data_IF_970348588955
#
_entry.id   IF_970348588955
#
_cell.length_a   1.000
_cell.length_b   1.000
_cell.length_c   1.000
_cell.angle_alpha   90.00
_cell.angle_beta   90.00
_cell.angle_gamma   90.00
#
_symmetry.space_group_name_H-M   'P 1'
#
loop_
_entity.id
_entity.type
_entity.pdbx_description
1 polymer ?
#
# COMPACT_ATOMS: atom_id res chain seq x y z
N UNK A 1 -49.94 14.37 40.12
CA UNK A 1 -49.99 12.74 39.23
C UNK A 1 -50.59 13.71 38.20
N UNK A 2 -49.94 13.56 36.92
CA UNK A 2 -50.36 13.72 35.75
C UNK A 2 -50.05 12.96 34.59
N UNK A 3 -51.40 12.27 34.04
CA UNK A 3 -51.74 11.22 33.46
C UNK A 3 -51.72 12.03 31.54
N UNK A 4 -50.70 11.59 31.18
CA UNK A 4 -50.44 11.60 29.74
C UNK A 4 -51.41 10.28 29.14
N UNK A 5 -52.57 11.37 28.41
CA UNK A 5 -53.46 10.09 27.83
C UNK A 5 -52.90 9.63 26.23
N UNK A 6 -52.08 8.83 25.18
CA UNK A 6 -51.50 8.96 23.99
C UNK A 6 -52.85 8.53 23.60
N UNK A 7 -53.47 9.08 22.58
CA UNK A 7 -54.14 8.69 21.51
C UNK A 7 -53.57 8.33 20.68
N UNK A 8 -53.41 6.73 20.40
CA UNK A 8 -53.02 6.24 18.93
C UNK A 8 -54.76 6.22 18.16
N UNK A 9 -54.60 7.86 16.80
CA UNK A 9 -55.37 7.56 15.96
C UNK A 9 -55.58 6.11 15.11
N UNK A 10 -55.86 5.08 14.90
CA UNK A 10 -55.93 3.84 13.72
C UNK A 10 -55.84 4.82 12.51
N UNK A 11 -55.15 4.68 11.94
CA UNK A 11 -55.32 4.88 10.36
C UNK A 11 -56.06 4.38 9.57
N UNK A 12 -57.18 5.00 8.81
CA UNK A 12 -58.32 3.73 8.23
C UNK A 12 -57.69 2.72 7.00
N UNK A 13 -57.63 2.11 7.21
CA UNK A 13 -57.45 0.79 6.17
C UNK A 13 -57.24 1.43 4.53
N UNK A 14 -56.57 1.83 3.99
CA UNK A 14 -56.39 2.63 2.65
C UNK A 14 -56.98 1.22 2.23
N UNK A 15 -57.95 1.43 1.25
CA UNK A 15 -57.99 -0.11 0.04
C UNK A 15 -56.95 0.04 -0.85
N UNK A 16 -56.19 -1.42 -0.79
CA UNK A 16 -54.90 -0.92 -1.50
C UNK A 16 -55.47 -1.67 -3.32
N UNK A 17 -54.84 -0.66 -3.79
CA UNK A 17 -55.17 -0.27 -5.20
C UNK A 17 -54.71 -1.72 -5.77
N UNK A 18 -55.93 -2.31 -6.83
CA UNK A 18 -56.13 -3.89 -7.15
C UNK A 18 -54.77 -3.70 -7.94
N UNK A 19 -54.09 -4.61 -8.31
CA UNK A 19 -52.88 -5.24 -8.93
C UNK A 19 -53.27 -5.25 -10.21
N UNK A 20 -52.34 -3.92 -11.12
CA UNK A 20 -52.58 -3.74 -12.44
C UNK A 20 -51.68 -4.33 -13.29
N UNK A 21 -52.08 -4.11 -15.02
CA UNK A 21 -51.46 -4.53 -16.06
C UNK A 21 -50.31 -3.55 -16.19
N UNK A 22 -49.75 -2.56 -14.86
CA UNK A 22 -48.67 -1.59 -15.29
C UNK A 22 -47.78 -2.05 -14.34
N UNK A 23 -48.26 -2.40 -12.79
CA UNK A 23 -47.77 -2.73 -12.35
C UNK A 23 -46.87 -4.50 -12.57
N UNK A 24 -47.33 -5.52 -12.99
CA UNK A 24 -47.20 -6.06 -13.74
C UNK A 24 -45.91 -6.07 -15.22
N UNK A 25 -46.34 -4.89 -15.62
CA UNK A 25 -44.64 -4.49 -16.23
C UNK A 25 -43.77 -3.98 -15.47
N UNK A 26 -43.69 -3.45 -14.83
CA UNK A 26 -42.85 -2.61 -13.73
C UNK A 26 -42.14 -4.04 -13.12
N UNK A 27 -43.45 -5.12 -12.62
CA UNK A 27 -42.13 -6.42 -12.07
C UNK A 27 -41.23 -7.20 -13.12
N UNK A 28 -42.06 -6.86 -14.17
CA UNK A 28 -41.39 -7.95 -15.32
C UNK A 28 -39.82 -6.98 -15.77
N UNK A 29 -39.90 -5.47 -15.79
CA UNK A 29 -38.97 -4.82 -15.99
C UNK A 29 -37.55 -5.23 -14.89
N UNK A 30 -37.94 -4.83 -13.90
CA UNK A 30 -37.46 -4.89 -12.60
C UNK A 30 -36.80 -6.33 -12.62
N UNK A 31 -37.24 -7.42 -12.87
CA UNK A 31 -36.81 -9.03 -13.08
C UNK A 31 -36.01 -8.93 -14.18
N UNK A 32 -35.90 -8.20 -14.94
CA UNK A 32 -35.45 -8.37 -16.38
C UNK A 32 -34.02 -7.64 -15.91
N UNK A 33 -33.79 -6.58 -15.49
CA UNK A 33 -32.69 -5.93 -15.11
C UNK A 33 -31.82 -6.24 -13.83
N UNK A 34 -32.53 -7.17 -12.81
CA UNK A 34 -31.81 -8.04 -12.21
C UNK A 34 -30.59 -9.27 -12.83
N UNK A 35 -31.22 -9.70 -14.03
CA UNK A 35 -30.23 -10.47 -15.02
C UNK A 35 -29.70 -10.08 -15.71
N UNK A 36 -29.88 -8.66 -16.06
CA UNK A 36 -28.82 -8.04 -16.82
C UNK A 36 -27.48 -8.53 -16.93
N UNK A 37 -26.87 -8.07 -15.98
CA UNK A 37 -25.19 -7.92 -15.43
C UNK A 37 -24.52 -9.57 -15.35
N UNK A 38 -25.43 -10.54 -14.95
CA UNK A 38 -25.31 -11.86 -14.86
C UNK A 38 -24.98 -12.53 -16.71
N UNK A 39 -26.40 -11.97 -17.22
CA UNK A 39 -26.34 -12.54 -18.45
C UNK A 39 -24.95 -11.68 -19.96
N UNK A 40 -24.22 -10.69 -19.21
CA UNK A 40 -23.53 -9.63 -19.81
C UNK A 40 -22.27 -10.39 -19.58
N UNK A 41 -22.04 -10.87 -18.51
CA UNK A 41 -20.85 -11.61 -18.11
C UNK A 41 -20.59 -12.85 -18.45
N UNK A 42 -21.76 -13.93 -18.86
CA UNK A 42 -21.79 -14.91 -19.59
C UNK A 42 -21.72 -14.44 -21.28
N UNK A 43 -22.11 -13.03 -21.50
CA UNK A 43 -21.77 -13.17 -22.87
C UNK A 43 -20.46 -12.51 -23.70
N UNK A 44 -19.87 -12.23 -22.56
CA UNK A 44 -18.24 -11.37 -22.34
C UNK A 44 -17.41 -12.02 -21.66
N UNK A 45 -17.78 -13.62 -22.05
CA UNK A 45 -16.22 -14.43 -21.37
C UNK A 45 -16.55 -15.08 -19.86
N UNK A 46 -17.53 -14.55 -19.18
CA UNK A 46 -17.28 -14.47 -17.47
C UNK A 46 -17.96 -15.41 -17.52
N UNK A 47 -18.55 -16.29 -15.71
CA UNK A 47 -19.41 -16.85 -15.49
C UNK A 47 -20.38 -16.82 -15.33
N UNK A 48 -21.45 -16.96 -15.65
CA UNK A 48 -22.80 -16.93 -14.95
C UNK A 48 -23.39 -16.91 -13.19
N UNK A 49 -23.02 -16.22 -12.71
CA UNK A 49 -23.02 -15.84 -11.50
C UNK A 49 -24.50 -15.04 -11.07
N UNK A 50 -25.52 -15.63 -10.49
CA UNK A 50 -26.50 -15.11 -9.83
C UNK A 50 -26.62 -14.08 -8.89
N UNK A 51 -25.19 -14.14 -8.15
CA UNK A 51 -24.46 -12.85 -7.16
C UNK A 51 -24.27 -11.74 -7.57
N UNK A 52 -23.82 -11.97 -9.09
CA UNK A 52 -23.25 -10.46 -10.40
C UNK A 52 -24.47 -9.73 -10.09
N UNK A 53 -25.78 -9.59 -9.68
CA UNK A 53 -27.00 -8.77 -10.11
C UNK A 53 -26.47 -6.83 -9.86
N UNK A 54 -26.99 -5.92 -10.59
CA UNK A 54 -26.83 -4.54 -10.41
C UNK A 54 -26.67 -4.33 -9.65
N UNK A 55 -27.81 -4.91 -8.39
CA UNK A 55 -28.59 -4.12 -7.42
C UNK A 55 -27.50 -3.61 -6.51
N UNK A 56 -27.76 -2.43 -5.73
CA UNK A 56 -26.48 -1.88 -4.96
C UNK A 56 -26.79 -2.83 -3.72
N UNK A 57 -27.61 -3.17 -3.15
CA UNK A 57 -27.52 -3.46 -1.78
C UNK A 57 -26.76 -5.47 -1.83
N UNK A 58 -26.94 -5.38 -2.99
CA UNK A 58 -26.54 -7.16 -3.20
C UNK A 58 -25.42 -6.98 -3.56
N UNK A 59 -24.58 -5.99 -4.49
CA UNK A 59 -23.36 -5.19 -4.74
C UNK A 59 -22.58 -5.36 -3.69
N UNK A 60 -23.45 -4.53 -2.69
CA UNK A 60 -22.53 -3.76 -1.20
C UNK A 60 -22.52 -5.40 -0.18
N UNK A 61 -23.78 -5.92 -0.25
CA UNK A 61 -23.25 -7.29 0.89
C UNK A 61 -21.95 -8.32 0.20
N UNK A 62 -21.60 -8.38 -1.14
CA UNK A 62 -21.27 -9.37 -2.01
C UNK A 62 -19.76 -8.50 -2.11
N UNK A 63 -19.92 -7.31 -2.39
CA UNK A 63 -18.38 -6.75 -1.65
C UNK A 63 -17.70 -6.84 -0.54
N UNK A 64 -18.58 -6.83 0.22
CA UNK A 64 -18.58 -6.43 1.72
C UNK A 64 -17.55 -8.42 2.39
N UNK A 65 -18.61 -8.75 1.87
CA UNK A 65 -18.29 -10.45 1.99
C UNK A 65 -16.82 -11.05 1.27
N UNK A 66 -17.17 -10.61 0.08
CA UNK A 66 -15.90 -11.27 -1.08
C UNK A 66 -14.45 -10.98 -0.53
N UNK A 67 -15.13 -9.74 -0.60
CA UNK A 67 -13.54 -8.60 -0.25
C UNK A 67 -13.03 -9.37 1.12
N UNK A 68 -14.04 -9.43 2.35
CA UNK A 68 -13.30 -9.72 3.90
C UNK A 68 -12.70 -11.14 4.18
N UNK A 69 -13.63 -12.32 2.67
CA UNK A 69 -13.20 -13.62 2.39
C UNK A 69 -11.73 -13.08 1.95
N UNK A 70 -11.42 -12.66 0.87
CA UNK A 70 -10.09 -12.28 0.26
C UNK A 70 -9.03 -11.99 1.03
N UNK A 71 -9.43 -10.84 1.78
CA UNK A 71 -8.63 -10.47 2.37
C UNK A 71 -8.00 -11.81 3.79
N UNK A 72 -9.32 -12.08 4.52
CA UNK A 72 -8.96 -13.47 5.17
C UNK A 72 -7.83 -14.43 4.40
N UNK A 73 -8.35 -15.18 3.09
CA UNK A 73 -7.35 -16.05 2.52
C UNK A 73 -6.22 -15.56 2.02
N UNK A 74 -5.81 -14.25 2.34
CA UNK A 74 -4.50 -13.59 1.49
C UNK A 74 -3.78 -13.64 3.23
N UNK A 75 -4.36 -13.40 4.25
CA UNK A 75 -4.00 -13.10 5.56
C UNK A 75 -3.12 -14.75 5.93
N UNK A 76 -4.09 -15.45 5.77
CA UNK A 76 -3.56 -16.81 5.76
C UNK A 76 -2.52 -17.79 4.62
N UNK A 77 -2.82 -17.07 3.87
CA UNK A 77 -1.55 -17.36 2.90
C UNK A 77 -0.18 -16.64 3.04
N UNK A 78 -0.08 -15.23 3.68
CA UNK A 78 0.94 -15.07 3.93
C UNK A 78 1.94 -15.60 5.23
N UNK A 79 0.69 -15.59 6.46
CA UNK A 79 1.61 -16.54 7.62
C UNK A 79 2.01 -18.08 7.60
N UNK A 80 1.03 -18.58 6.02
CA UNK A 80 1.81 -19.45 5.86
C UNK A 80 3.20 -19.49 4.99
N UNK A 81 3.59 -18.31 4.38
CA UNK A 81 3.96 -18.33 3.89
C UNK A 81 5.48 -17.28 4.19
N UNK A 82 4.93 -17.00 5.77
CA UNK A 82 6.38 -16.40 6.59
C UNK A 82 7.07 -17.16 7.11
N UNK A 83 6.47 -18.48 7.06
CA UNK A 83 7.55 -19.73 8.02
C UNK A 83 8.39 -20.50 7.21
N UNK A 84 7.89 -20.03 5.60
CA UNK A 84 9.02 -20.78 4.48
C UNK A 84 10.27 -20.35 4.67
N UNK A 85 11.29 -20.95 4.76
CA UNK A 85 12.95 -20.30 4.07
C UNK A 85 13.37 -19.98 2.70
N UNK A 86 13.74 -19.27 2.77
CA UNK A 86 14.40 -18.94 1.49
C UNK A 86 15.00 -19.77 0.54
N UNK A 87 15.49 -19.91 -0.72
CA UNK A 87 15.78 -20.91 -0.84
C UNK A 87 17.15 -20.60 -1.87
N UNK A 88 17.56 -19.41 -1.41
CA UNK A 88 19.15 -18.58 -1.76
C UNK A 88 20.48 -19.72 -1.93
N UNK A 89 21.00 -19.86 -3.12
CA UNK A 89 22.31 -20.34 -3.03
C UNK A 89 23.06 -19.04 -3.27
N UNK A 90 24.20 -18.92 -2.38
CA UNK A 90 24.81 -17.44 -2.27
C UNK A 90 26.29 -18.46 -2.98
N UNK A 91 26.82 -18.10 -4.10
CA UNK A 91 28.30 -18.44 -5.06
C UNK A 91 29.11 -17.76 -4.40
N UNK A 92 29.34 -15.91 -4.09
CA UNK A 92 29.96 -15.30 -3.54
C UNK A 92 29.31 -13.96 -3.10
N UNK A 93 30.06 -13.46 -2.28
CA UNK A 93 29.92 -12.11 -1.60
C UNK A 93 31.36 -11.50 -1.15
N UNK A 94 31.02 -10.14 -1.76
CA UNK A 94 32.44 -9.28 -2.01
C UNK A 94 31.72 -7.64 -2.12
N UNK A 95 31.25 -7.84 -0.66
CA UNK A 95 30.58 -6.36 -0.60
C UNK A 95 31.58 -4.76 -1.11
N UNK A 96 31.45 -4.26 -1.90
CA UNK A 96 32.22 -2.81 -1.90
C UNK A 96 31.67 -1.66 -0.83
N UNK A 97 31.00 -1.92 -0.41
CA UNK A 97 30.91 -0.86 0.19
C UNK A 97 30.22 -1.60 1.96
N UNK A 98 30.53 -1.18 3.45
CA UNK A 98 29.90 -1.35 4.31
C UNK A 98 28.77 -0.88 4.85
N UNK A 99 27.68 0.23 3.89
CA UNK A 99 26.51 0.25 4.14
C UNK A 99 25.81 0.30 2.90
N UNK A 100 25.10 -0.17 2.84
CA UNK A 100 23.45 0.02 1.91
C UNK A 100 22.72 0.37 2.08
N UNK A 101 21.67 1.41 1.72
CA UNK A 101 20.64 2.23 1.59
C UNK A 101 19.43 2.18 0.77
N UNK A 102 18.27 1.81 0.87
CA UNK A 102 17.61 1.23 -0.02
C UNK A 102 16.25 1.91 0.73
N UNK A 103 15.77 3.28 -0.29
CA UNK A 103 14.82 3.95 0.43
C UNK A 103 13.61 3.77 -0.82
N UNK A 104 12.58 3.33 -0.17
CA UNK A 104 10.97 2.78 -0.78
C UNK A 104 10.11 3.82 -0.95
N UNK A 105 10.11 5.18 -1.69
CA UNK A 105 9.05 5.80 -1.72
C UNK A 105 7.43 5.28 -2.29
N UNK A 106 6.86 6.20 -2.03
CA UNK A 106 5.38 6.04 -1.74
C UNK A 106 4.44 6.91 -3.30
N UNK A 107 3.71 6.71 -4.02
CA UNK A 107 3.31 7.62 -4.69
C UNK A 107 3.97 8.47 -5.67
N UNK A 108 5.27 8.45 -5.98
CA UNK A 108 5.73 9.33 -6.49
C UNK A 108 6.15 9.51 -8.09
N UNK A 109 5.29 10.29 -8.29
CA UNK A 109 5.59 10.23 -9.95
C UNK A 109 6.85 10.90 -10.80
N UNK A 110 7.31 10.44 -11.66
CA UNK A 110 8.33 11.07 -12.58
C UNK A 110 8.23 12.17 -12.78
N UNK A 111 6.90 12.58 -13.64
CA UNK A 111 6.93 14.00 -14.49
C UNK A 111 6.33 14.94 -13.29
N UNK A 112 6.10 14.66 -11.78
CA UNK A 112 6.13 15.63 -10.89
C UNK A 112 6.93 15.69 -10.27
N UNK A 113 8.23 15.34 -10.30
CA UNK A 113 9.74 15.55 -10.39
C UNK A 113 10.56 16.31 -10.67
N UNK A 114 11.27 17.80 -10.28
CA UNK A 114 12.01 18.16 -11.10
C UNK A 114 13.44 17.66 -11.49
N UNK A 115 13.79 16.41 -10.47
CA UNK A 115 15.27 15.98 -10.97
C UNK A 115 15.02 15.07 -11.86
N UNK A 116 13.53 14.80 -12.12
CA UNK A 116 13.64 13.70 -13.58
C UNK A 116 12.91 14.55 -14.90
N UNK A 117 12.75 15.70 -14.92
CA UNK A 117 12.22 16.30 -15.81
C UNK A 117 11.07 17.24 -15.81
N UNK A 118 10.35 16.87 -14.35
CA UNK A 118 9.02 17.39 -13.91
C UNK A 118 8.97 19.32 -14.22
N UNK A 119 7.68 19.68 -14.60
CA UNK A 119 8.03 21.31 -13.98
C UNK A 119 8.39 21.83 -12.96
N UNK A 120 8.36 21.46 -11.75
CA UNK A 120 8.50 21.83 -10.72
C UNK A 120 9.68 21.52 -10.00
N UNK A 121 10.25 22.76 -9.33
CA UNK A 121 11.04 22.74 -8.83
C UNK A 121 11.24 22.17 -6.87
N UNK A 122 10.91 20.66 -7.01
CA UNK A 122 10.35 20.44 -5.83
C UNK A 122 11.41 19.57 -5.39
N UNK A 123 12.54 19.36 -6.01
CA UNK A 123 13.28 18.57 -5.46
C UNK A 123 14.50 19.18 -6.10
N UNK A 124 14.88 19.59 -5.29
CA UNK A 124 16.29 20.61 -5.18
C UNK A 124 17.42 19.74 -4.63
N UNK A 125 17.18 19.41 -3.81
CA UNK A 125 18.38 18.26 -3.29
C UNK A 125 18.77 17.35 -4.76
N UNK A 126 17.80 16.32 -4.95
CA UNK A 126 17.98 15.59 -5.69
C UNK A 126 18.59 16.16 -7.33
N UNK A 127 18.00 16.84 -7.15
CA UNK A 127 18.57 17.70 -8.66
C UNK A 127 20.43 18.13 -9.00
N UNK A 128 20.63 18.11 -7.64
CA UNK A 128 22.20 18.76 -7.46
C UNK A 128 22.95 17.36 -7.03
N UNK A 129 22.44 16.07 -6.46
CA UNK A 129 23.13 14.90 -5.96
C UNK A 129 24.14 14.45 -7.70
N UNK A 130 25.36 14.10 -6.99
CA UNK A 130 25.97 13.25 -7.66
C UNK A 130 25.37 11.65 -7.89
N UNK A 131 24.92 11.05 -8.77
CA UNK A 131 24.30 9.69 -8.57
C UNK A 131 23.50 9.64 -10.15
N UNK A 132 23.14 8.27 -10.67
CA UNK A 132 22.43 7.69 -12.00
C UNK A 132 21.04 8.20 -11.76
N UNK A 133 20.09 8.63 -12.80
CA UNK A 133 18.93 8.43 -12.62
C UNK A 133 18.54 7.69 -13.80
N UNK A 134 17.31 6.61 -13.41
CA UNK A 134 16.80 6.04 -13.98
C UNK A 134 15.22 6.70 -15.11
N UNK A 135 15.62 7.55 -15.76
CA UNK A 135 14.57 8.22 -16.35
C UNK A 135 13.28 7.55 -16.63
N UNK A 136 13.49 6.51 -17.56
CA UNK A 136 12.60 5.30 -17.97
C UNK A 136 12.13 4.39 -17.30
N UNK A 137 12.29 4.54 -15.81
CA UNK A 137 11.75 3.35 -14.72
C UNK A 137 10.06 3.55 -14.97
N UNK A 138 9.40 2.41 -15.15
CA UNK A 138 8.30 2.17 -14.83
C UNK A 138 7.80 1.18 -13.57
N UNK A 139 7.08 1.03 -12.82
CA UNK A 139 6.82 0.41 -11.44
C UNK A 139 6.03 -0.59 -12.32
N UNK A 140 5.77 -2.00 -11.30
CA UNK A 140 6.04 -3.37 -11.80
C UNK A 140 4.20 -3.15 -11.75
N UNK A 141 3.49 -2.49 -11.10
CA UNK A 141 2.09 -2.36 -10.97
C UNK A 141 1.51 -0.97 -10.67
N UNK A 142 -0.08 -0.95 -10.90
CA UNK A 142 -0.48 0.87 -10.13
C UNK A 142 -0.60 0.33 -8.88
N UNK A 143 -0.28 -0.53 -7.87
CA UNK A 143 -0.71 0.06 -6.24
C UNK A 143 0.46 -0.82 -5.64
N UNK A 144 0.59 -0.38 -4.60
CA UNK A 144 1.84 -0.91 -3.72
C UNK A 144 1.97 -2.22 -3.09
N UNK A 145 0.87 -2.75 -2.91
CA UNK A 145 1.06 -4.70 -2.48
C UNK A 145 1.67 -4.90 -3.81
N UNK A 146 1.06 -4.72 -4.51
CA UNK A 146 1.70 -5.59 -6.07
C UNK A 146 2.88 -5.53 -6.79
N UNK A 147 3.54 -4.07 -6.56
CA UNK A 147 4.00 -3.22 -7.36
C UNK A 147 5.60 -3.68 -6.33
N UNK A 148 5.45 -3.43 -5.06
CA UNK A 148 6.61 -4.30 -4.26
C UNK A 148 6.67 -5.51 -3.90
N UNK A 149 5.20 -6.10 -4.21
CA UNK A 149 5.19 -7.66 -4.24
C UNK A 149 6.22 -8.15 -5.63
N UNK A 150 6.44 -7.86 -6.62
CA UNK A 150 7.07 -8.11 -8.37
C UNK A 150 8.41 -7.13 -8.02
N UNK A 151 8.27 -6.32 -7.07
CA UNK A 151 9.83 -5.37 -7.05
C UNK A 151 10.75 -6.16 -6.57
N UNK A 152 10.33 -6.53 -4.93
CA UNK A 152 11.65 -6.85 -4.10
C UNK A 152 11.89 -8.31 -3.72
N UNK A 153 11.23 -9.47 -5.13
CA UNK A 153 11.01 -10.54 -4.30
C UNK A 153 11.26 -10.98 -5.75
N UNK A 154 11.55 -12.34 -5.52
CA UNK A 154 12.19 -13.37 -6.84
C UNK A 154 10.52 -13.73 -7.36
N UNK A 155 11.01 -13.19 -8.89
CA UNK A 155 9.15 -13.73 -9.92
C UNK A 155 9.33 -15.16 -10.32
N UNK A 156 8.76 -16.06 -10.33
CA UNK A 156 8.44 -17.41 -10.89
C UNK A 156 6.94 -17.63 -10.96
N UNK A 157 6.97 -17.56 -12.69
CA UNK A 157 5.60 -17.68 -13.42
C UNK A 157 4.91 -16.53 -12.92
N UNK A 158 5.28 -14.95 -13.13
CA UNK A 158 4.51 -14.00 -12.84
C UNK A 158 4.09 -13.97 -11.21
N UNK A 159 4.64 -14.82 -10.25
CA UNK A 159 4.35 -14.98 -8.94
C UNK A 159 5.33 -14.92 -7.99
N UNK A 160 5.23 -13.81 -7.20
CA UNK A 160 6.28 -13.33 -6.42
C UNK A 160 6.82 -14.61 -5.20
N UNK A 161 7.94 -14.66 -5.39
CA UNK A 161 8.14 -15.66 -4.23
C UNK A 161 8.67 -14.91 -2.93
N UNK A 162 7.73 -14.64 -1.90
CA UNK A 162 7.81 -13.62 -0.59
C UNK A 162 9.33 -14.18 -0.05
N UNK A 163 9.83 -15.63 0.14
CA UNK A 163 10.54 -15.87 1.00
C UNK A 163 12.03 -15.62 0.39
N UNK A 164 11.58 -15.50 -0.93
CA UNK A 164 12.77 -15.07 -1.77
C UNK A 164 12.81 -13.81 -2.01
N UNK A 165 13.54 -12.79 -1.48
CA UNK A 165 13.43 -11.56 -1.92
C UNK A 165 14.66 -10.89 -0.82
N UNK A 166 15.23 -9.57 -1.67
CA UNK A 166 16.49 -9.19 -1.60
C UNK A 166 16.96 -8.84 -0.19
N UNK A 167 16.21 -8.69 0.56
CA UNK A 167 15.94 -9.14 2.37
C UNK A 167 16.74 -10.63 2.52
N UNK A 168 16.40 -11.57 2.47
CA UNK A 168 16.67 -12.79 2.51
C UNK A 168 17.61 -13.23 1.96
N UNK A 169 18.11 -12.43 0.82
CA UNK A 169 19.05 -12.87 -0.10
C UNK A 169 20.57 -11.89 0.81
N UNK A 170 19.94 -10.76 1.04
CA UNK A 170 21.07 -10.31 1.97
C UNK A 170 21.33 -11.08 3.08
N UNK A 171 21.07 -11.13 4.05
CA UNK A 171 20.92 -11.72 5.44
C UNK A 171 21.83 -13.67 4.84
N UNK A 172 21.26 -14.13 3.94
CA UNK A 172 22.56 -14.84 3.12
C UNK A 172 23.35 -14.43 2.82
N UNK A 173 23.91 -13.60 2.83
CA UNK A 173 24.61 -12.69 2.08
C UNK A 173 26.07 -12.40 3.38
N UNK A 174 25.74 -12.94 4.49
CA UNK A 174 26.26 -12.47 6.22
C UNK A 174 26.16 -10.57 6.00
N UNK A 175 24.96 -9.85 5.90
CA UNK A 175 24.67 -8.62 6.23
C UNK A 175 23.63 -8.71 6.95
N UNK A 176 23.68 -7.49 7.71
CA UNK A 176 22.81 -7.01 9.22
C UNK A 176 21.87 -6.23 8.59
N UNK A 177 20.58 -6.74 8.41
CA UNK A 177 19.47 -5.72 7.76
C UNK A 177 18.75 -5.14 8.64
N UNK A 178 18.21 -3.92 8.46
CA UNK A 178 17.38 -3.13 9.17
C UNK A 178 15.98 -2.83 8.31
N UNK A 179 14.77 -3.04 8.51
CA UNK A 179 13.52 -2.16 8.15
C UNK A 179 13.08 -1.48 8.42
N UNK A 180 12.96 0.45 8.61
CA UNK A 180 12.26 1.21 9.33
C UNK A 180 11.60 1.49 8.21
N UNK A 181 10.02 1.36 8.98
CA UNK A 181 8.76 2.07 8.19
C UNK A 181 8.00 2.68 8.83
N UNK A 182 7.68 4.33 8.15
CA UNK A 182 6.58 4.90 8.60
C UNK A 182 5.34 4.90 8.03
N UNK A 183 5.29 3.36 7.55
CA UNK A 183 3.88 2.87 6.74
C UNK A 183 2.95 2.03 7.97
N UNK A 184 2.01 2.06 8.17
CA UNK A 184 1.20 0.67 9.29
C UNK A 184 1.22 -0.67 8.48
N UNK A 185 1.43 -1.57 9.67
CA UNK A 185 1.22 -2.76 9.28
C UNK A 185 -0.13 -3.33 9.90
N UNK A 186 -0.80 -3.49 8.83
CA UNK A 186 -2.38 -4.37 9.12
C UNK A 186 -1.66 -5.84 9.42
N UNK A 187 -2.08 -6.41 10.57
CA UNK A 187 -1.74 -7.43 11.17
C UNK A 187 -0.28 -7.77 10.95
N UNK A 188 0.29 -9.06 11.76
CA UNK A 188 1.00 -9.38 11.85
C UNK A 188 2.49 -9.80 10.04
N UNK A 189 1.34 -10.21 9.30
CA UNK A 189 1.67 -10.54 7.90
C UNK A 189 0.69 -9.69 6.80
N UNK A 190 -0.06 -9.31 7.10
CA UNK A 190 -1.19 -9.34 5.79
C UNK A 190 -0.68 -8.16 4.86
N UNK A 191 0.38 -7.54 4.90
CA UNK A 191 0.78 -7.35 3.80
C UNK A 191 2.08 -7.73 3.13
N UNK A 192 2.27 -7.34 1.68
CA UNK A 192 3.61 -7.99 0.73
C UNK A 192 4.78 -7.31 1.73
N UNK A 193 4.68 -6.28 2.05
CA UNK A 193 5.65 -5.21 2.94
C UNK A 193 6.21 -5.98 3.85
N UNK A 194 4.93 -6.19 4.84
CA UNK A 194 5.07 -6.98 6.37
C UNK A 194 5.84 -7.77 6.15
N UNK A 195 5.04 -8.39 5.06
CA UNK A 195 6.02 -10.59 5.04
C UNK A 195 7.64 -9.85 4.99
N UNK A 196 8.02 -9.03 4.25
CA UNK A 196 9.04 -8.92 3.93
C UNK A 196 9.95 -8.33 4.82
N UNK A 197 9.60 -6.97 4.81
CA UNK A 197 10.06 -6.45 6.08
C UNK A 197 10.21 -7.34 7.73
N UNK A 198 9.70 -8.23 8.04
CA UNK A 198 9.90 -9.00 9.04
C UNK A 198 11.19 -10.29 9.00
N UNK A 199 11.48 -10.40 7.66
CA UNK A 199 12.16 -11.22 7.75
C UNK A 199 13.67 -10.22 7.22
N UNK A 200 13.90 -8.57 7.83
CA UNK A 200 15.02 -8.72 8.21
C UNK A 200 15.57 -9.04 9.71
N UNK A 201 16.69 -8.92 10.28
CA UNK A 201 17.64 -9.26 11.51
C UNK A 201 16.53 -8.12 12.49
N UNK A 202 16.22 -6.86 11.87
CA UNK A 202 15.51 -5.85 12.85
C UNK A 202 14.72 -5.16 12.27
N UNK A 203 13.41 -5.26 12.32
CA UNK A 203 12.29 -4.33 11.35
C UNK A 203 11.84 -3.94 12.60
N UNK A 204 11.48 -2.53 12.27
CA UNK A 204 10.71 -1.19 13.02
C UNK A 204 9.77 -0.74 12.28
N UNK A 205 8.62 -0.56 13.09
CA UNK A 205 7.12 -0.01 12.26
C UNK A 205 7.10 1.16 13.07
N UNK A 206 7.09 2.51 12.32
CA UNK A 206 6.61 3.75 13.33
C UNK A 206 5.06 3.96 13.61
N UNK A 207 4.46 2.38 12.81
CA UNK A 207 2.41 2.71 13.50
C UNK A 207 2.63 1.62 13.27
N UNK A 208 1.66 0.76 14.78
CA UNK A 208 1.11 -0.23 15.03
C UNK A 208 -0.23 -0.44 14.65
N UNK A 209 -0.93 -1.07 14.08
CA UNK A 209 -1.89 -1.20 13.61
C UNK A 209 -2.41 -0.75 11.79
N UNK A 210 -3.66 0.00 11.85
CA UNK A 210 -4.15 0.18 10.24
C UNK A 210 -2.99 1.21 9.74
N UNK A 211 -3.13 1.37 8.59
CA UNK A 211 -1.89 1.92 7.80
C UNK A 211 -1.99 3.38 7.59
N UNK A 212 -3.12 3.80 8.36
CA UNK A 212 -3.35 5.27 8.41
C UNK A 212 -3.69 5.56 10.14
N UNK A 213 -3.20 4.19 11.21
CA UNK A 213 -3.25 4.66 12.55
C UNK A 213 -2.21 5.65 12.84
N UNK A 214 -2.12 6.24 13.48
CA UNK A 214 -1.41 7.90 14.18
C UNK A 214 -1.15 8.57 13.12
N UNK A 215 -1.69 9.15 12.15
CA UNK A 215 -1.31 10.25 11.06
C UNK A 215 -0.32 11.31 11.34
N UNK A 216 0.68 11.06 12.79
CA UNK A 216 1.58 12.22 12.89
C UNK A 216 3.12 11.93 13.08
N UNK A 217 3.11 10.95 12.59
CA UNK A 217 4.44 10.33 12.15
C UNK A 217 4.63 11.02 10.67
N UNK A 218 6.28 11.37 10.81
CA UNK A 218 6.89 12.33 9.22
C UNK A 218 7.99 10.98 9.15
N UNK A 219 8.26 11.21 7.75
CA UNK A 219 9.19 10.53 7.26
C UNK A 219 11.03 10.68 8.10
N UNK A 220 11.14 11.70 8.40
CA UNK A 220 12.05 12.48 8.87
C UNK A 220 12.33 11.67 10.25
N UNK A 221 11.25 10.67 10.84
CA UNK A 221 11.37 9.93 12.12
C UNK A 221 12.36 8.74 11.80
N UNK A 222 12.48 8.24 10.73
CA UNK A 222 13.41 7.01 10.51
C UNK A 222 14.85 7.57 10.51
N UNK A 223 15.23 8.66 9.85
CA UNK A 223 16.74 9.32 9.82
C UNK A 223 17.15 8.93 11.51
N UNK A 224 16.15 9.20 12.43
CA UNK A 224 16.72 9.28 13.97
C UNK A 224 17.20 7.80 14.49
N UNK A 225 15.99 7.06 13.54
CA UNK A 225 16.49 5.65 13.30
C UNK A 225 17.47 4.89 12.59
N UNK A 226 17.71 5.45 11.89
CA UNK A 226 19.11 5.34 10.69
C UNK A 226 20.24 5.60 11.27
N UNK A 227 20.21 7.13 12.09
CA UNK A 227 21.45 7.74 12.66
C UNK A 227 21.66 7.01 13.99
N UNK A 228 20.77 5.87 14.92
CA UNK A 228 21.39 4.63 15.70
C UNK A 228 21.63 3.77 15.46
N UNK A 229 21.51 3.15 14.34
CA UNK A 229 22.23 2.29 13.77
C UNK A 229 23.38 2.68 13.35
N UNK A 230 23.89 3.92 12.78
CA UNK A 230 24.83 4.48 12.03
C UNK A 230 26.05 4.58 13.26
N UNK A 231 25.53 4.91 14.73
CA UNK A 231 26.36 5.40 15.76
C UNK A 231 27.09 4.48 16.04
N UNK A 232 27.20 3.03 16.16
CA UNK A 232 27.32 1.82 16.37
C UNK A 232 28.06 1.10 15.40
N UNK A 233 29.55 1.13 15.37
CA UNK A 233 30.41 0.21 14.58
C UNK A 233 29.80 -1.05 14.69
N UNK A 234 29.81 -1.75 13.44
CA UNK A 234 29.65 -3.25 12.94
C UNK A 234 30.60 -4.00 12.46
N UNK A 235 30.88 -4.94 12.17
CA UNK A 235 31.92 -6.01 11.50
C UNK A 235 31.15 -6.21 10.12
N UNK A 236 29.96 -6.95 10.23
CA UNK A 236 28.90 -7.30 9.47
C UNK A 236 28.82 -5.71 8.47
N UNK A 237 28.73 -5.93 6.90
CA UNK A 237 27.70 -4.92 6.23
C UNK A 237 26.56 -4.98 6.49
N UNK A 238 25.84 -3.86 5.96
CA UNK A 238 24.96 -3.50 6.53
C UNK A 238 23.92 -2.82 5.72
N UNK A 239 22.76 -3.05 5.38
CA UNK A 239 21.31 -3.02 4.61
C UNK A 239 20.46 -2.59 4.77
N UNK A 240 20.27 -0.91 4.54
CA UNK A 240 19.14 -0.48 5.33
C UNK A 240 18.00 -0.06 4.73
N UNK A 241 16.61 -0.51 5.08
CA UNK A 241 15.65 -0.20 4.20
C UNK A 241 14.91 0.84 5.08
N UNK A 242 14.49 1.95 4.42
CA UNK A 242 13.92 3.10 4.60
C UNK A 242 12.21 2.78 3.79
N UNK A 243 11.49 2.46 4.27
CA UNK A 243 10.03 2.62 4.04
C UNK A 243 9.35 4.05 4.12
N UNK A 244 9.36 4.97 3.08
CA UNK A 244 8.62 5.94 3.74
C UNK A 244 7.00 5.75 3.25
N UNK A 245 5.95 7.07 4.11
CA UNK A 245 4.42 7.20 4.08
C UNK A 245 4.53 8.35 2.47
N UNK A 246 5.62 8.75 1.77
CA UNK A 246 5.76 9.63 0.72
C UNK A 246 4.38 10.62 0.65
N UNK A 247 4.18 10.37 -0.53
CA UNK A 247 3.30 11.85 -1.36
C UNK A 247 1.82 10.92 -1.25
N UNK A 248 1.66 9.65 -0.12
CA UNK A 248 0.30 8.92 0.03
C UNK A 248 -1.00 10.44 0.44
N UNK A 249 -2.15 10.22 -0.11
CA UNK A 249 -3.11 10.74 0.12
C UNK A 249 -3.61 11.37 1.82
N UNK A 250 -3.69 12.01 2.40
CA UNK A 250 -3.74 12.25 4.04
C UNK A 250 -5.16 11.79 3.86
N UNK A 251 -5.90 10.29 4.63
CA UNK A 251 -7.91 10.29 5.11
C UNK A 251 -7.90 11.68 5.35
N UNK A 252 -9.36 11.90 4.80
CA UNK A 252 -9.81 13.44 4.96
C UNK A 252 -10.03 13.59 6.14
N UNK A 253 -9.87 14.86 6.98
CA UNK A 253 -10.33 15.42 7.45
C UNK A 253 -11.08 16.79 6.89
N UNK A 254 -11.97 17.14 7.37
CA UNK A 254 -12.56 18.87 7.55
C UNK A 254 -11.10 19.79 7.32
N UNK A 255 -10.51 20.55 6.67
CA UNK A 255 -9.06 21.47 7.06
C UNK A 255 -10.07 23.11 7.53
N UNK A 256 -9.26 23.05 8.70
CA UNK A 256 -9.19 24.30 8.91
C UNK A 256 -7.84 25.08 9.07
N UNK A 257 -7.18 25.54 8.05
CA UNK A 257 -6.47 26.09 7.70
C UNK A 257 -5.50 26.09 6.48
N UNK A 258 -5.53 27.41 5.62
CA UNK A 258 -5.02 27.87 4.62
C UNK A 258 -4.42 26.64 3.54
N UNK A 259 -5.07 26.97 2.49
CA UNK A 259 -4.76 26.03 1.07
C UNK A 259 -3.61 26.52 0.41
N UNK A 260 -2.65 26.47 0.31
CA UNK A 260 -1.66 26.76 -0.94
C UNK A 260 -0.92 25.39 -0.73
N UNK A 261 -1.12 24.38 -2.08
CA UNK A 261 -0.64 24.04 -3.08
C UNK A 261 -1.63 23.11 -3.80
N UNK A 262 -1.70 22.50 -5.29
CA UNK A 262 -2.13 21.99 -5.91
C UNK A 262 -2.11 20.39 -5.61
N UNK A 263 -2.87 19.77 -5.03
CA UNK A 263 -2.66 18.27 -5.34
C UNK A 263 -3.23 17.62 -6.62
N UNK A 264 -2.53 16.97 -7.25
CA UNK A 264 -3.38 15.75 -7.84
C UNK A 264 -2.19 14.16 -8.44
N UNK A 265 -3.08 13.38 -7.69
CA UNK A 265 -3.44 12.04 -8.10
C UNK A 265 -1.77 11.03 -8.55
N UNK A 266 -2.13 9.89 -7.94
CA UNK A 266 -1.72 8.84 -7.84
C UNK A 266 -0.40 7.80 -8.49
N UNK A 267 0.03 7.15 -8.07
CA UNK A 267 1.16 5.76 -8.21
C UNK A 267 1.97 5.95 -8.99
N UNK A 268 3.22 5.49 -8.56
CA UNK A 268 3.96 4.20 -7.44
C UNK A 268 5.21 4.29 -7.29
N UNK A 269 5.73 3.44 -6.80
CA UNK A 269 6.97 3.62 -5.75
C UNK A 269 8.48 4.05 -6.74
N UNK A 270 9.10 4.75 -5.96
CA UNK A 270 10.63 5.20 -6.21
C UNK A 270 11.69 4.38 -5.44
N UNK A 271 12.48 4.24 -5.55
CA UNK A 271 13.65 3.28 -5.48
C UNK A 271 14.78 4.24 -5.41
N UNK A 272 14.86 4.60 -4.08
CA UNK A 272 16.31 4.99 -4.09
C UNK A 272 17.64 4.23 -3.88
N UNK A 273 18.09 3.72 -4.30
CA UNK A 273 19.67 3.16 -3.83
C UNK A 273 20.48 4.40 -3.73
N UNK A 274 20.95 4.50 -2.35
CA UNK A 274 22.27 5.78 -2.02
C UNK A 274 23.27 5.10 -1.48
N UNK A 275 24.29 5.76 -2.31
CA UNK A 275 25.43 5.10 -1.91
C UNK A 275 26.32 6.27 -1.20
N UNK A 276 26.88 5.24 0.05
CA UNK A 276 28.03 6.73 0.30
C UNK A 276 29.21 5.58 1.45
N UNK A 277 30.19 5.88 1.03
CA UNK A 277 31.54 5.65 1.32
C UNK A 277 31.98 6.24 3.04
N UNK A 278 31.46 7.03 2.54
CA UNK A 278 32.10 8.21 3.88
C UNK A 278 31.44 8.66 5.29
N UNK A 279 30.39 7.12 5.79
CA UNK A 279 29.66 7.81 7.04
C UNK A 279 29.22 9.10 6.93
N UNK A 280 28.69 10.22 6.11
CA UNK A 280 28.46 11.34 6.15
C UNK A 280 26.86 11.19 5.92
N UNK A 281 26.29 10.42 6.49
CA UNK A 281 24.52 10.66 6.57
C UNK A 281 24.36 11.74 7.75
N UNK A 282 24.93 13.05 7.22
CA UNK A 282 24.25 14.26 8.06
C UNK A 282 23.14 14.56 7.89
N UNK A 283 22.22 14.96 8.84
CA UNK A 283 20.21 15.05 9.08
C UNK A 283 20.25 16.00 7.60
N UNK A 284 21.40 16.92 7.48
CA UNK A 284 21.31 17.77 6.43
C UNK A 284 21.31 17.29 4.72
N UNK A 285 21.40 16.38 4.82
CA UNK A 285 21.49 15.93 2.91
C UNK A 285 19.73 15.43 2.91
N UNK A 286 18.99 15.19 3.83
CA UNK A 286 17.70 15.25 3.41
C UNK A 286 16.26 16.67 3.79
N UNK A 287 16.86 17.40 4.44
CA UNK A 287 16.79 18.85 4.82
C UNK A 287 16.23 19.75 4.15
N UNK A 288 17.02 19.93 3.04
CA UNK A 288 16.75 20.91 1.55
C UNK A 288 15.64 20.77 0.68
N UNK A 289 14.73 19.81 1.60
CA UNK A 289 13.35 20.54 0.55
C UNK A 289 12.25 21.20 1.33
N UNK A 290 12.49 22.44 2.20
CA UNK A 290 11.80 23.60 2.99
C UNK A 290 12.40 24.93 2.54
N UNK A 291 12.55 25.58 1.02
CA UNK A 291 12.30 27.09 1.28
C UNK A 291 11.21 27.42 0.15
#
# INVERSE_FOLDING_TARGET
MRWVIIALRRRKEEVRPRWNSLDSLCLLISVAAFFVAPVQNLAWGGVFKVIDTGYPVFRFAKDVIVNNNEVIEEQHRMAQLSGIKDSWTVTAVKPRYHIYVVVIGESARRDAMGAFGGHWDNTPFASHVNGDFFMDYIAASGSTQKSLGLTLNRVVDNKPQYQDNFVTLANRAGFQTWWFSNQGQIGEYDTAIASIAKRADEAHFLKNGDFEADKNTRDEALLTMTAQVLATERTQPQLIVLHLMGSHPPGLRPYSGKIRDVCPVERDVLLFIHHDANRRFAPSALYSASS
#
